data_IF_075802189781
#
_entry.id   IF_075802189781
#
_cell.length_a   1.000
_cell.length_b   1.000
_cell.length_c   1.000
_cell.angle_alpha   90.00
_cell.angle_beta   90.00
_cell.angle_gamma   90.00
#
_symmetry.space_group_name_H-M   'P 1'
#
loop_
_entity.id
_entity.type
_entity.pdbx_description
1 polymer ?
#
# COMPACT_ATOMS: atom_id res chain seq x y z
N UNK A 1 8.42 10.25 -5.49
CA UNK A 1 7.86 11.07 -6.72
C UNK A 1 7.73 12.08 -6.26
N UNK A 2 6.83 12.54 -5.13
CA UNK A 2 6.55 13.97 -5.19
C UNK A 2 7.75 15.10 -4.94
N UNK A 3 8.81 14.71 -4.16
CA UNK A 3 10.25 15.41 -3.77
C UNK A 3 11.46 15.28 -4.20
N UNK A 4 11.51 13.97 -5.28
CA UNK A 4 12.78 13.63 -5.63
C UNK A 4 12.96 13.77 -7.30
N UNK A 5 14.00 13.48 -7.67
CA UNK A 5 14.39 13.11 -9.29
C UNK A 5 13.73 11.78 -9.81
N UNK A 6 13.23 11.95 -11.27
CA UNK A 6 12.51 10.63 -11.90
C UNK A 6 13.60 10.08 -11.90
N UNK A 7 13.39 8.65 -11.05
CA UNK A 7 14.56 7.63 -11.31
C UNK A 7 15.18 7.42 -12.79
N UNK A 8 14.55 7.05 -13.70
CA UNK A 8 14.63 6.56 -14.80
C UNK A 8 16.08 8.10 -15.88
N UNK A 9 15.81 9.06 -15.26
CA UNK A 9 16.32 9.91 -15.58
C UNK A 9 17.52 10.50 -15.31
N UNK A 10 17.44 10.35 -13.73
CA UNK A 10 18.39 11.39 -12.96
C UNK A 10 18.34 10.44 -11.50
N UNK A 11 18.84 9.67 -11.34
CA UNK A 11 19.00 8.41 -10.45
C UNK A 11 19.94 9.21 -9.38
N UNK A 12 20.95 9.49 -10.04
CA UNK A 12 22.53 10.30 -9.26
C UNK A 12 22.05 11.64 -8.44
N UNK A 13 20.92 11.97 -9.03
CA UNK A 13 20.45 13.76 -8.27
C UNK A 13 19.90 12.96 -6.90
N UNK A 14 20.68 13.97 -6.10
CA UNK A 14 19.99 14.08 -4.57
C UNK A 14 18.31 14.02 -4.47
N UNK A 15 17.98 13.65 -3.36
CA UNK A 15 16.63 12.52 -3.48
C UNK A 15 16.21 13.53 -1.94
N UNK A 16 16.07 12.54 -1.26
CA UNK A 16 16.20 12.51 0.05
C UNK A 16 16.91 12.44 1.56
N UNK A 17 17.08 12.54 2.67
CA UNK A 17 17.77 11.99 3.39
C UNK A 17 16.93 10.27 3.91
N UNK A 18 17.73 9.51 4.04
CA UNK A 18 17.24 8.39 4.72
C UNK A 18 17.15 7.53 6.28
N UNK A 19 16.13 7.93 6.81
CA UNK A 19 16.21 7.73 8.68
C UNK A 19 15.55 6.22 8.59
N UNK A 20 16.55 5.85 9.69
CA UNK A 20 16.00 4.05 9.93
C UNK A 20 15.97 4.24 11.30
N UNK A 21 16.62 5.12 12.21
CA UNK A 21 16.45 5.30 13.31
C UNK A 21 15.78 6.74 14.13
N UNK A 22 15.31 6.32 15.45
CA UNK A 22 15.06 7.91 15.66
C UNK A 22 16.70 8.85 16.09
N UNK A 23 16.22 10.19 15.30
CA UNK A 23 17.72 10.67 15.79
C UNK A 23 17.46 12.23 15.97
N UNK A 24 18.56 13.26 16.63
CA UNK A 24 17.91 14.59 16.37
C UNK A 24 19.12 15.23 15.59
N UNK A 25 19.75 14.33 14.83
CA UNK A 25 20.93 15.08 14.13
C UNK A 25 20.17 14.44 12.61
N UNK A 26 20.65 15.76 11.67
CA UNK A 26 20.24 15.34 10.33
C UNK A 26 20.82 14.45 9.76
N UNK A 27 20.31 13.62 8.92
CA UNK A 27 20.77 12.67 7.99
C UNK A 27 21.68 13.32 6.68
N UNK A 28 22.42 13.07 5.97
CA UNK A 28 22.62 13.51 4.74
C UNK A 28 21.85 13.06 3.31
N UNK A 29 21.23 13.94 2.51
CA UNK A 29 20.33 14.00 1.72
C UNK A 29 21.34 12.45 0.59
N UNK A 30 20.22 11.87 0.46
CA UNK A 30 21.15 10.84 -0.59
C UNK A 30 20.70 11.03 -2.08
N UNK A 31 20.92 10.25 -3.23
CA UNK A 31 20.70 9.98 -3.94
C UNK A 31 19.53 9.04 -4.39
N UNK A 32 18.90 9.29 -5.78
CA UNK A 32 17.36 8.50 -5.62
C UNK A 32 18.09 7.35 -6.21
N UNK A 33 19.37 6.96 -6.57
CA UNK A 33 19.79 5.42 -6.11
C UNK A 33 20.01 4.77 -4.81
N UNK A 34 20.55 5.90 -4.20
CA UNK A 34 20.98 5.30 -3.11
C UNK A 34 19.84 4.73 -2.14
N UNK A 35 18.75 5.82 -2.14
CA UNK A 35 17.49 5.75 -1.26
C UNK A 35 16.81 4.65 -2.16
N UNK A 36 16.56 4.12 -3.40
CA UNK A 36 15.44 3.07 -4.00
C UNK A 36 16.42 1.67 -3.69
N UNK A 37 17.73 1.73 -3.67
CA UNK A 37 18.53 0.30 -3.18
C UNK A 37 18.34 0.39 -1.89
N UNK A 38 18.44 1.73 -0.59
CA UNK A 38 18.41 1.02 0.52
C UNK A 38 16.85 0.63 1.11
N UNK A 39 15.34 0.99 0.65
CA UNK A 39 14.27 0.32 0.29
C UNK A 39 14.00 -0.89 -0.02
N UNK A 40 14.95 -1.01 -0.90
CA UNK A 40 14.68 -2.58 -1.41
C UNK A 40 15.75 -3.52 -0.44
N UNK A 41 16.30 -3.03 0.09
CA UNK A 41 17.47 -3.67 1.24
C UNK A 41 16.46 -3.70 2.24
N UNK A 42 15.63 -3.48 3.11
CA UNK A 42 14.66 -3.24 3.97
C UNK A 42 14.24 -3.63 3.74
N UNK A 43 12.66 -3.94 2.44
CA UNK A 43 11.81 -4.62 1.95
C UNK A 43 12.12 -6.05 2.05
N UNK A 44 13.46 -6.45 1.72
CA UNK A 44 14.29 -7.62 1.35
C UNK A 44 13.98 -8.33 2.94
N UNK A 45 14.77 -7.53 3.73
CA UNK A 45 14.78 -7.74 5.35
C UNK A 45 13.74 -8.35 5.74
N UNK A 46 12.43 -7.55 5.20
CA UNK A 46 10.87 -7.41 5.90
C UNK A 46 10.63 -9.27 5.35
N UNK A 47 10.97 -9.09 4.10
CA UNK A 47 10.83 -10.55 3.20
C UNK A 47 10.95 -11.67 4.74
N UNK A 48 11.97 -12.05 4.41
CA UNK A 48 12.89 -12.62 5.43
C UNK A 48 12.13 -13.04 6.57
N UNK A 49 12.26 -11.84 7.30
CA UNK A 49 11.69 -11.58 8.74
C UNK A 49 9.94 -12.39 8.59
N UNK A 50 9.42 -11.72 7.71
CA UNK A 50 7.77 -12.56 7.14
C UNK A 50 7.86 -14.08 6.68
N UNK A 51 9.05 -14.52 6.52
CA UNK A 51 8.96 -15.90 6.19
C UNK A 51 8.21 -16.99 6.48
N UNK A 52 7.61 -16.38 7.28
CA UNK A 52 6.23 -18.06 8.66
C UNK A 52 5.08 -16.65 8.98
N UNK A 53 4.52 -15.90 8.23
CA UNK A 53 3.64 -14.84 8.01
C UNK A 53 2.27 -16.12 7.73
N UNK A 54 1.62 -15.79 8.92
CA UNK A 54 0.25 -16.79 9.06
C UNK A 54 -0.74 -16.44 7.70
N UNK A 55 -0.36 -15.35 6.92
CA UNK A 55 -1.39 -14.93 5.62
C UNK A 55 -0.63 -16.35 4.81
N UNK A 56 0.07 -16.90 4.67
CA UNK A 56 0.28 -17.97 3.82
C UNK A 56 -0.14 -19.16 4.17
N UNK A 57 -0.77 -19.03 4.91
CA UNK A 57 -1.26 -20.59 5.40
C UNK A 57 -3.07 -20.21 5.58
N UNK A 58 -3.13 -19.56 6.58
CA UNK A 58 -4.34 -19.25 7.30
C UNK A 58 -5.11 -18.08 6.17
N UNK A 59 -4.58 -17.53 5.54
CA UNK A 59 -4.82 -16.18 4.66
C UNK A 59 -5.39 -14.75 5.69
N UNK A 60 -5.84 -13.85 5.34
CA UNK A 60 -6.07 -12.85 5.66
C UNK A 60 -6.58 -12.47 7.05
N UNK A 61 -7.46 -13.89 7.48
CA UNK A 61 -7.73 -14.05 8.72
C UNK A 61 -8.75 -12.27 9.48
N UNK A 62 -9.83 -12.05 8.50
CA UNK A 62 -10.44 -11.19 8.44
C UNK A 62 -11.61 -10.82 9.93
N UNK A 63 -11.55 -12.07 10.52
CA UNK A 63 -11.99 -12.23 11.93
C UNK A 63 -11.23 -11.79 13.11
N UNK A 64 -12.25 -11.48 13.99
CA UNK A 64 -10.99 -11.78 15.82
C UNK A 64 -11.52 -13.48 15.80
N UNK A 65 -10.59 -13.21 16.99
CA UNK A 65 -10.25 -14.51 17.65
C UNK A 65 -11.58 -15.07 18.15
N UNK A 66 -11.89 -16.38 17.82
CA UNK A 66 -13.31 -16.60 18.54
C UNK A 66 -12.90 -17.37 20.09
N UNK A 67 -11.71 -17.29 20.44
CA UNK A 67 -11.09 -18.19 21.59
C UNK A 67 -10.75 -17.59 22.54
N UNK A 68 -11.01 -16.11 22.37
CA UNK A 68 -10.25 -15.02 23.06
C UNK A 68 -8.87 -15.01 23.30
N UNK A 69 -7.96 -15.35 22.31
CA UNK A 69 -6.33 -15.67 22.02
C UNK A 69 -6.35 -13.86 21.35
N UNK A 70 -5.31 -13.89 21.41
CA UNK A 70 -4.63 -12.27 20.68
C UNK A 70 -5.05 -11.81 19.29
N UNK A 71 -5.33 -11.27 19.13
CA UNK A 71 -5.75 -10.90 17.92
C UNK A 71 -4.48 -10.04 16.83
N UNK A 72 -3.21 -10.50 17.53
CA UNK A 72 -2.20 -9.51 16.72
C UNK A 72 -1.55 -10.51 15.37
N UNK A 73 -2.14 -11.78 15.56
CA UNK A 73 -1.49 -11.99 13.69
C UNK A 73 -2.79 -12.25 13.04
N UNK A 74 -3.91 -11.67 13.61
CA UNK A 74 -5.41 -11.64 12.21
C UNK A 74 -5.38 -10.31 11.56
N UNK A 75 -6.29 -9.87 10.74
CA UNK A 75 -6.66 -8.39 10.33
C UNK A 75 -5.30 -8.78 8.92
N UNK A 76 -5.02 -9.57 8.73
CA UNK A 76 -3.49 -9.19 7.58
C UNK A 76 -3.54 -8.54 6.73
N UNK A 77 -5.01 -8.03 5.70
CA UNK A 77 -5.05 -7.44 5.22
C UNK A 77 -4.74 -5.72 5.66
N UNK A 78 -4.83 -5.60 6.89
CA UNK A 78 -4.44 -4.45 7.47
C UNK A 78 -3.81 -3.85 8.15
N UNK A 79 -2.53 -5.07 7.97
CA UNK A 79 -1.47 -5.28 8.56
C UNK A 79 -0.34 -5.39 7.45
N UNK A 80 0.62 -5.03 7.45
CA UNK A 80 1.94 -5.17 6.75
C UNK A 80 2.22 -6.89 6.86
N UNK A 81 2.07 -7.32 5.51
CA UNK A 81 2.06 -8.83 5.29
C UNK A 81 3.24 -9.40 4.50
N UNK A 82 3.24 -10.72 4.36
CA UNK A 82 4.19 -11.13 3.51
C UNK A 82 4.39 -10.57 2.01
N UNK A 83 2.77 -10.40 1.43
CA UNK A 83 3.11 -10.39 -0.11
C UNK A 83 2.41 -9.18 -0.36
N UNK A 84 2.09 -7.96 0.80
CA UNK A 84 2.56 -6.69 0.63
C UNK A 84 3.65 -6.44 0.46
N UNK A 85 4.30 -6.74 1.09
CA UNK A 85 6.36 -6.57 0.96
C UNK A 85 6.75 -7.03 -0.57
N UNK A 86 6.24 -8.03 -0.80
CA UNK A 86 6.59 -8.73 -2.00
C UNK A 86 5.67 -7.69 -3.54
N UNK A 87 4.75 -7.09 -2.93
CA UNK A 87 4.08 -6.03 -3.74
C UNK A 87 5.34 -4.81 -4.12
N UNK A 88 5.30 -4.45 -2.61
CA UNK A 88 6.47 -3.40 -2.91
C UNK A 88 7.32 -3.99 -3.18
N UNK A 89 7.90 -4.51 -3.14
CA UNK A 89 9.22 -4.88 -4.24
C UNK A 89 9.04 -5.11 -5.30
N UNK A 90 7.81 -5.86 -6.15
CA UNK A 90 7.64 -5.33 -7.54
C UNK A 90 7.63 -3.90 -7.92
N UNK A 91 6.72 -3.30 -6.97
CA UNK A 91 7.08 -1.86 -7.32
C UNK A 91 8.15 -1.01 -7.50
N UNK A 92 8.79 -1.50 -6.52
CA UNK A 92 9.81 -0.74 -6.68
C UNK A 92 11.09 -1.14 -7.40
N UNK A 93 11.37 -2.23 -8.41
CA UNK A 93 11.84 -2.85 -8.76
C UNK A 93 11.77 -1.95 -10.40
N UNK A 94 10.38 -2.51 -10.34
CA UNK A 94 9.54 -1.58 -11.97
C UNK A 94 9.94 -0.26 -11.92
N UNK A 95 9.97 0.79 -10.73
CA UNK A 95 10.16 2.10 -11.07
C UNK A 95 12.13 1.77 -11.20
N UNK A 96 12.90 1.40 -10.32
CA UNK A 96 14.33 1.17 -10.63
C UNK A 96 14.45 0.98 -12.27
N UNK A 97 13.55 0.12 -12.84
CA UNK A 97 13.51 -0.61 -14.54
C UNK A 97 13.84 -1.97 -14.30
N UNK A 98 14.29 -2.62 -13.29
CA UNK A 98 14.56 -4.08 -12.56
C UNK A 98 13.51 -4.83 -13.24
N UNK A 99 13.15 -5.33 -14.80
CA UNK A 99 12.25 -5.89 -14.88
C UNK A 99 11.63 -6.83 -14.82
N UNK A 100 12.75 -7.39 -14.77
CA UNK A 100 12.53 -9.30 -14.05
C UNK A 100 12.60 -9.75 -12.76
N UNK A 101 12.71 -8.62 -11.86
CA UNK A 101 12.56 -8.84 -10.64
C UNK A 101 11.20 -8.56 -10.52
N UNK A 102 10.88 -7.30 -10.67
CA UNK A 102 9.31 -6.91 -11.05
C UNK A 102 8.70 -8.35 -11.24
N UNK A 103 8.71 -8.63 -12.23
CA UNK A 103 8.26 -9.64 -12.38
C UNK A 103 7.95 -10.87 -11.87
N UNK A 104 9.04 -10.95 -11.29
CA UNK A 104 9.09 -12.06 -10.66
C UNK A 104 7.95 -11.98 -9.21
N UNK A 105 8.41 -10.75 -8.75
CA UNK A 105 7.38 -10.77 -7.04
C UNK A 105 6.52 -10.65 -7.77
N UNK A 106 6.00 -9.85 -8.26
CA UNK A 106 4.80 -9.60 -8.98
C UNK A 106 3.21 -10.79 -9.37
N UNK A 107 4.57 -11.55 -10.28
CA UNK A 107 3.82 -12.79 -10.08
C UNK A 107 3.56 -14.06 -9.08
N UNK A 108 4.37 -13.71 -7.75
CA UNK A 108 3.97 -14.54 -6.69
C UNK A 108 2.79 -13.49 -5.87
N UNK A 109 2.55 -12.63 -6.10
CA UNK A 109 1.90 -11.49 -5.50
C UNK A 109 0.32 -12.92 -6.63
N UNK A 110 0.00 -12.10 -7.82
CA UNK A 110 -0.59 -12.71 -7.90
C UNK A 110 -1.23 -14.13 -8.19
N UNK A 111 -0.48 -15.27 -8.10
CA UNK A 111 -0.61 -16.27 -7.44
C UNK A 111 -1.63 -16.52 -6.41
N UNK A 112 -1.43 -15.63 -5.36
CA UNK A 112 -2.24 -15.65 -4.68
C UNK A 112 -3.72 -15.69 -4.76
N UNK A 113 -4.55 -14.84 -5.32
CA UNK A 113 -5.91 -15.00 -6.14
C UNK A 113 -6.26 -16.52 -6.85
N UNK A 114 -5.24 -17.27 -6.96
CA UNK A 114 -6.03 -18.87 -7.10
C UNK A 114 -6.15 -19.63 -6.36
N UNK A 115 -5.00 -18.80 -5.08
CA UNK A 115 -5.03 -20.05 -4.03
C UNK A 115 -6.37 -19.23 -3.06
N UNK A 116 -7.15 -18.21 -3.44
CA UNK A 116 -7.93 -17.64 -2.51
C UNK A 116 -7.73 -17.25 -1.25
N UNK A 117 -6.53 -16.77 -1.18
CA UNK A 117 -5.55 -15.65 -0.32
C UNK A 117 -5.94 -14.51 -0.49
N UNK A 118 -5.94 -13.97 -2.07
CA UNK A 118 -6.47 -12.31 -2.36
C UNK A 118 -6.84 -12.62 -3.74
N UNK A 119 -8.19 -13.56 -3.53
CA UNK A 119 -8.87 -13.59 -4.59
C UNK A 119 -9.81 -12.47 -5.68
N UNK A 120 -9.51 -12.48 -6.55
CA UNK A 120 -10.23 -10.97 -7.27
C UNK A 120 -11.40 -10.90 -6.87
N UNK A 121 -11.75 -9.99 -6.94
CA UNK A 121 -13.32 -9.65 -6.40
C UNK A 121 -14.78 -9.69 -7.63
N UNK A 122 -15.46 -10.55 -6.56
CA UNK A 122 -16.28 -11.58 -7.14
C UNK A 122 -17.41 -9.77 -8.72
N UNK A 123 -17.28 -10.10 -9.74
CA UNK A 123 -17.76 -9.23 -10.32
C UNK A 123 -19.58 -8.92 -9.89
N UNK A 124 -20.40 -9.41 -9.61
CA UNK A 124 -21.81 -9.31 -8.49
C UNK A 124 -21.69 -8.39 -7.12
N UNK A 125 -20.60 -8.57 -6.93
CA UNK A 125 -20.19 -7.27 -5.73
C UNK A 125 -20.32 -6.63 -6.03
N UNK A 126 -19.56 -6.28 -6.91
CA UNK A 126 -19.15 -4.54 -7.66
C UNK A 126 -20.29 -4.13 -8.58
N UNK A 127 -20.99 -4.52 -9.53
CA UNK A 127 -21.53 -4.52 -10.73
C UNK A 127 -23.10 -4.58 -10.20
N UNK A 128 -23.00 -5.67 -9.52
CA UNK A 128 -25.40 -6.42 -9.30
C UNK A 128 -25.27 -5.14 -8.18
N UNK A 129 -26.46 -5.06 -8.54
CA UNK A 129 -27.37 -3.79 -7.30
C UNK A 129 -26.99 -4.34 -6.19
N UNK A 130 -26.11 -4.66 -5.69
CA UNK A 130 -26.18 -4.76 -3.90
C UNK A 130 -26.46 -3.54 -3.43
N UNK A 131 -27.30 -3.41 -2.14
CA UNK A 131 -27.33 -2.69 -1.36
C UNK A 131 -25.92 -1.47 -0.79
N UNK A 132 -25.01 -2.34 -0.89
CA UNK A 132 -23.75 -1.80 -0.12
C UNK A 132 -23.00 -2.69 -1.27
N UNK A 133 -22.28 -2.15 -2.36
CA UNK A 133 -21.32 -2.52 -3.19
C UNK A 133 -20.19 -2.25 -3.28
N UNK A 134 -18.94 -3.48 -3.19
CA UNK A 134 -17.82 -3.49 -2.88
C UNK A 134 -16.93 -2.09 -3.90
N UNK A 135 -16.69 -1.25 -3.46
CA UNK A 135 -16.43 0.21 -4.30
C UNK A 135 -14.45 -0.11 -4.55
N UNK A 136 -14.25 -0.52 -3.09
CA UNK A 136 -12.84 -0.70 -2.85
C UNK A 136 -11.89 -1.66 -3.46
N UNK A 137 -12.60 -3.26 -4.12
CA UNK A 137 -12.46 -4.85 -3.91
C UNK A 137 -11.57 -5.36 -2.98
N UNK A 138 -12.42 -5.03 -1.98
CA UNK A 138 -11.75 -5.81 -0.59
C UNK A 138 -11.00 -6.62 -0.53
N UNK A 139 -11.51 -7.71 -1.52
CA UNK A 139 -11.13 -8.92 -1.45
C UNK A 139 -9.05 -8.89 -2.35
N UNK A 140 -9.36 -8.12 -3.25
CA UNK A 140 -7.78 -7.63 -3.85
C UNK A 140 -6.82 -6.76 -2.61
N UNK A 141 -7.18 -6.22 -1.59
CA UNK A 141 -6.25 -5.77 -0.80
C UNK A 141 -5.47 -5.95 -0.27
N UNK A 142 -4.06 -6.40 -0.33
CA UNK A 142 -2.97 -6.91 0.17
C UNK A 142 -2.91 -6.07 0.93
N UNK A 143 -2.72 -4.34 1.53
CA UNK A 143 -2.67 -3.81 2.86
C UNK A 143 -3.24 -2.40 2.47
N UNK A 144 -3.78 -1.96 3.63
CA UNK A 144 -4.26 -0.94 3.63
C UNK A 144 -4.36 -0.64 5.65
N UNK A 145 -4.35 0.58 5.85
CA UNK A 145 -4.71 1.51 7.20
C UNK A 145 -5.74 2.05 7.04
N UNK A 146 -6.55 1.21 8.56
CA UNK A 146 -7.68 1.92 8.58
C UNK A 146 -7.52 3.04 9.89
N UNK A 147 -8.57 4.02 8.79
CA UNK A 147 -8.89 5.33 9.51
C UNK A 147 -10.51 5.12 10.31
N UNK A 148 -10.51 5.33 12.13
CA UNK A 148 -11.10 5.35 12.43
C UNK A 148 -12.35 6.65 12.32
N UNK A 149 -11.13 7.56 11.80
CA UNK A 149 -12.09 9.35 11.84
C UNK A 149 -12.04 9.67 10.36
N UNK A 150 -12.41 9.04 9.58
CA UNK A 150 -12.74 9.25 7.69
C UNK A 150 -13.63 9.25 8.18
N UNK A 151 -14.81 9.36 8.63
CA UNK A 151 -15.92 10.10 8.65
C UNK A 151 -16.34 11.34 8.91
N UNK A 152 -15.17 11.75 9.92
CA UNK A 152 -14.66 13.10 10.44
C UNK A 152 -14.01 13.96 9.65
N UNK A 153 -13.03 13.51 8.85
CA UNK A 153 -12.65 13.95 7.60
C UNK A 153 -13.38 14.01 6.72
N UNK A 154 -13.97 13.43 6.25
CA UNK A 154 -14.92 13.70 4.90
C UNK A 154 -16.10 14.64 5.60
N UNK A 155 -16.54 14.68 6.11
CA UNK A 155 -17.28 15.99 6.88
C UNK A 155 -16.83 17.00 7.03
N UNK A 156 -15.73 17.01 7.09
CA UNK A 156 -14.85 18.43 7.20
C UNK A 156 -14.27 18.29 6.13
N UNK A 157 -13.85 18.28 5.44
CA UNK A 157 -13.22 18.34 3.72
C UNK A 157 -13.62 18.14 2.84
N UNK A 158 -15.14 17.20 2.69
CA UNK A 158 -15.48 16.65 1.16
C UNK A 158 -16.78 16.74 1.83
N UNK A 159 -17.80 17.17 2.48
CA UNK A 159 -19.22 17.20 3.00
C UNK A 159 -19.58 18.41 1.84
N UNK A 160 -20.67 18.28 1.04
CA UNK A 160 -20.95 19.32 -0.35
C UNK A 160 -21.39 20.01 0.21
N UNK A 161 -22.23 19.88 1.54
CA UNK A 161 -22.82 21.20 2.19
C UNK A 161 -22.35 21.69 2.92
N UNK A 162 -21.26 21.85 3.17
CA UNK A 162 -20.19 23.16 3.66
C UNK A 162 -20.32 24.00 2.23
N UNK A 163 -19.79 25.51 2.91
CA UNK A 163 -19.21 26.63 1.82
C UNK A 163 -17.70 25.74 1.45
N UNK A 164 -18.00 26.30 -0.31
CA UNK A 164 -17.19 26.12 -1.08
C UNK A 164 -15.52 25.95 -0.66
N UNK A 165 -14.84 27.32 0.28
CA UNK A 165 -13.84 27.49 0.72
C UNK A 165 -13.37 26.75 1.48
N UNK A 166 -13.98 25.58 2.30
CA UNK A 166 -14.02 24.64 3.05
C UNK A 166 -14.21 23.25 2.71
N UNK A 167 -14.30 23.20 1.63
CA UNK A 167 -14.28 21.78 0.66
C UNK A 167 -13.02 21.67 0.11
N UNK A 168 -12.20 20.20 0.17
CA UNK A 168 -10.96 20.20 -0.70
C UNK A 168 -11.89 19.58 -2.00
N UNK A 169 -11.75 20.43 -3.17
CA UNK A 169 -12.09 19.69 -4.56
C UNK A 169 -11.49 20.95 -5.55
N UNK A 170 -11.24 19.84 -6.70
CA UNK A 170 -10.81 20.74 -7.63
C UNK A 170 -11.47 21.98 -8.35
N UNK A 171 -10.24 22.90 -8.33
CA UNK A 171 -11.05 24.27 -9.29
C UNK A 171 -11.94 24.10 -10.00
N UNK A 172 -13.00 25.00 -10.38
CA UNK A 172 -14.03 24.49 -11.41
C UNK A 172 -13.32 24.63 -12.83
N UNK A 173 -12.55 25.87 -12.61
CA UNK A 173 -11.65 26.42 -13.46
C UNK A 173 -10.63 25.17 -14.35
N UNK A 174 -10.28 24.35 -13.79
CA UNK A 174 -9.69 23.08 -13.97
C UNK A 174 -10.59 21.95 -14.90
N UNK A 175 -12.06 21.95 -14.45
CA UNK A 175 -13.11 21.28 -14.94
C UNK A 175 -13.09 21.65 -15.99
N UNK A 176 -13.32 22.79 -16.61
CA UNK A 176 -14.19 23.23 -17.94
C UNK A 176 -13.42 23.23 -19.03
N UNK A 177 -12.10 22.74 -18.93
CA UNK A 177 -10.92 22.33 -20.20
C UNK A 177 -10.84 20.66 -20.10
#
# INVERSE_FOLDING_TARGET
>A
RLFGPVYAKDSEKKAIPYYNKQTNSPEPILTAKEVAEKVVADLEEARILLANDPVKTEGTLMSGSQDGTSNFMRYRALRLNYYAVEALLARVNLYMGNKTEAFEYATDVIKTADQGIFPFVDKSLVIGSPADPDRIFSSEVLFALTNTSRSKIHKNFYDPSRLPNYVFRMDDNLMSN
#
